data_IF_308922124602
#
_entry.id   IF_308922124602
#
_cell.length_a   1.000
_cell.length_b   1.000
_cell.length_c   1.000
_cell.angle_alpha   90.00
_cell.angle_beta   90.00
_cell.angle_gamma   90.00
#
_symmetry.space_group_name_H-M   'P 1'
#
loop_
_entity.id
_entity.type
_entity.pdbx_description
1 polymer ?
#
# COMPACT_ATOMS: atom_id res chain seq x y z
N UNK A 1 6.41 11.00 -12.87
CA UNK A 1 5.94 9.63 -11.90
C UNK A 1 4.12 9.55 -11.63
N UNK A 2 3.89 8.49 -12.73
CA UNK A 2 2.22 7.95 -12.48
C UNK A 2 1.87 7.60 -10.73
N UNK A 3 1.02 8.37 -10.21
CA UNK A 3 0.56 7.42 -8.91
C UNK A 3 -0.79 8.47 -8.76
N UNK A 4 -1.56 7.77 -7.88
CA UNK A 4 -2.38 8.05 -6.77
C UNK A 4 -2.53 8.85 -5.58
N UNK A 5 -2.32 9.59 -4.94
CA UNK A 5 -2.56 9.96 -3.31
C UNK A 5 -4.35 10.45 -3.36
N UNK A 6 -4.88 9.65 -2.34
CA UNK A 6 -6.23 10.11 -1.85
C UNK A 6 -6.71 9.97 -1.00
N UNK A 7 -7.38 10.80 -0.27
CA UNK A 7 -8.21 10.06 1.35
C UNK A 7 -9.00 8.93 1.39
N UNK A 8 -8.72 7.76 1.88
CA UNK A 8 -9.87 6.85 1.85
C UNK A 8 -10.44 6.45 3.13
N UNK A 9 -9.96 6.54 4.04
CA UNK A 9 -10.63 6.50 5.19
C UNK A 9 -10.61 7.46 6.06
N UNK A 10 -11.24 7.78 6.79
CA UNK A 10 -11.64 8.70 7.77
C UNK A 10 -11.03 8.28 9.25
N UNK A 11 -10.79 9.32 10.45
CA UNK A 11 -9.82 9.11 11.43
C UNK A 11 -11.10 8.06 12.33
N UNK A 12 -12.27 8.02 12.37
CA UNK A 12 -13.03 6.99 13.05
C UNK A 12 -12.96 5.69 12.87
N UNK A 13 -12.64 5.68 11.25
CA UNK A 13 -12.58 3.69 10.28
C UNK A 13 -11.04 3.35 10.99
N UNK A 14 -9.91 4.41 10.96
CA UNK A 14 -8.81 4.95 11.04
C UNK A 14 -9.13 3.73 12.35
N UNK A 15 -9.36 4.29 13.55
CA UNK A 15 -9.38 3.42 15.12
C UNK A 15 -10.02 2.72 15.35
N UNK A 16 -11.42 2.27 14.21
CA UNK A 16 -11.78 0.99 14.24
C UNK A 16 -10.92 0.11 13.92
N UNK A 17 -10.05 0.17 12.80
CA UNK A 17 -9.09 -1.31 12.64
C UNK A 17 -7.82 -0.48 13.56
N UNK A 18 -7.41 0.37 13.98
CA UNK A 18 -5.80 -0.26 14.87
C UNK A 18 -6.74 -0.75 16.26
N UNK A 19 -8.07 -0.21 17.03
CA UNK A 19 -8.54 -0.84 17.82
C UNK A 19 -8.45 -2.65 17.68
N UNK A 20 -8.97 -2.67 16.50
CA UNK A 20 -9.10 -4.39 16.33
C UNK A 20 -7.62 -5.13 15.99
N UNK A 21 -6.71 -4.59 15.13
CA UNK A 21 -5.29 -5.31 15.41
C UNK A 21 -4.32 -5.17 16.86
N UNK A 22 -4.86 -4.08 17.88
CA UNK A 22 -4.27 -3.94 18.98
C UNK A 22 -4.87 -5.21 20.15
N UNK A 23 -6.32 -5.66 19.46
CA UNK A 23 -6.65 -7.09 20.38
C UNK A 23 -5.88 -8.11 20.15
N UNK A 24 -4.73 -8.58 19.01
CA UNK A 24 -4.31 -9.61 18.73
C UNK A 24 -2.59 -9.16 18.68
N UNK A 25 -1.75 -8.85 20.05
CA UNK A 25 -0.74 -8.48 19.48
C UNK A 25 0.19 -9.80 19.35
N UNK A 26 -0.38 -11.15 19.48
CA UNK A 26 0.49 -12.60 18.98
C UNK A 26 0.53 -12.58 17.22
N UNK A 27 -0.68 -12.01 17.30
CA UNK A 27 -0.54 -12.06 15.30
C UNK A 27 0.38 -11.58 14.99
N UNK A 28 1.45 -10.68 14.88
CA UNK A 28 2.73 -10.01 14.67
C UNK A 28 3.55 -10.38 14.09
N UNK A 29 4.09 -10.69 13.50
CA UNK A 29 5.32 -12.08 13.02
C UNK A 29 6.10 -10.98 12.61
N UNK A 30 7.61 -11.81 12.17
CA UNK A 30 8.59 -10.85 11.20
C UNK A 30 7.87 -11.16 9.75
N UNK A 31 8.01 -9.79 9.33
CA UNK A 31 7.87 -9.70 7.94
C UNK A 31 8.91 -9.91 7.13
N UNK A 32 9.89 -10.98 7.06
CA UNK A 32 10.63 -11.45 6.53
C UNK A 32 9.61 -12.77 5.98
N UNK A 33 9.08 -13.36 6.77
CA UNK A 33 8.52 -14.79 6.45
C UNK A 33 7.31 -14.59 5.19
N UNK A 34 7.28 -13.11 4.80
CA UNK A 34 6.20 -13.27 3.56
C UNK A 34 7.08 -12.82 2.36
N UNK A 35 8.66 -12.34 2.41
CA UNK A 35 9.05 -11.45 1.48
C UNK A 35 9.54 -12.46 0.66
N UNK A 36 9.97 -11.89 -0.68
CA UNK A 36 10.79 -13.29 -1.54
C UNK A 36 11.77 -13.16 -0.65
N UNK A 37 12.77 -14.00 -1.56
CA UNK A 37 14.29 -14.37 -1.46
C UNK A 37 15.27 -12.94 -0.97
N UNK A 38 14.97 -12.16 -1.87
CA UNK A 38 15.37 -10.68 -2.28
C UNK A 38 14.91 -9.93 -1.13
N UNK A 39 13.72 -9.58 -1.31
CA UNK A 39 13.29 -8.80 -0.67
C UNK A 39 13.46 -9.02 1.02
N UNK A 40 13.50 -10.37 1.63
CA UNK A 40 13.45 -10.47 2.73
C UNK A 40 14.86 -10.20 3.64
N UNK A 41 15.72 -10.36 2.86
CA UNK A 41 17.66 -10.20 3.45
C UNK A 41 16.96 -8.53 3.43
N UNK A 42 16.45 -7.51 2.81
CA UNK A 42 16.30 -6.14 3.47
C UNK A 42 14.76 -5.35 3.94
N UNK A 43 14.29 -6.22 4.53
CA UNK A 43 13.14 -6.36 5.21
C UNK A 43 13.18 -6.64 6.75
N UNK A 44 13.31 -5.28 7.19
CA UNK A 44 13.00 -4.94 9.03
C UNK A 44 11.78 -4.28 9.06
N UNK A 45 10.57 -5.35 9.62
CA UNK A 45 9.79 -4.62 10.15
C UNK A 45 8.68 -5.81 10.97
N UNK A 46 7.52 -5.66 11.07
CA UNK A 46 6.51 -6.68 11.86
C UNK A 46 5.47 -6.85 10.83
N UNK A 47 4.48 -7.43 10.27
CA UNK A 47 3.76 -7.87 9.73
C UNK A 47 2.22 -8.61 10.72
N UNK A 48 0.94 -8.35 10.18
CA UNK A 48 0.05 -9.40 10.97
C UNK A 48 0.02 -10.79 10.26
N UNK A 49 -0.33 -11.82 10.58
CA UNK A 49 -0.76 -12.76 10.83
C UNK A 49 -2.32 -12.82 9.29
N UNK A 50 -1.46 -13.33 8.16
CA UNK A 50 -2.69 -12.94 7.30
C UNK A 50 -3.95 -13.77 7.45
N UNK A 51 -3.79 -15.05 8.31
CA UNK A 51 -5.20 -15.97 8.84
C UNK A 51 -5.48 -15.35 9.91
N UNK A 52 -4.99 -14.52 10.50
CA UNK A 52 -5.48 -14.04 12.12
C UNK A 52 -6.84 -13.74 11.77
N UNK A 53 -8.06 -13.06 12.34
CA UNK A 53 -9.61 -12.83 12.02
C UNK A 53 -9.05 -11.43 11.92
N UNK A 54 -8.22 -10.74 12.40
CA UNK A 54 -8.03 -9.24 12.20
C UNK A 54 -7.93 -8.51 11.49
N UNK A 55 -6.93 -9.77 10.43
CA UNK A 55 -6.47 -9.29 9.12
C UNK A 55 -7.31 -9.60 8.11
N UNK A 56 -8.27 -10.47 8.15
CA UNK A 56 -8.95 -11.12 7.29
C UNK A 56 -10.47 -9.92 7.55
N UNK A 57 -11.24 -9.72 8.43
CA UNK A 57 -12.06 -8.48 8.75
C UNK A 57 -11.53 -7.23 8.49
N UNK A 58 -10.17 -6.74 8.36
CA UNK A 58 -10.12 -5.26 8.20
C UNK A 58 -9.41 -5.44 6.64
N UNK A 59 -8.58 -6.71 6.01
CA UNK A 59 -8.76 -6.60 4.52
C UNK A 59 -10.38 -6.39 3.50
N UNK A 60 -11.00 -7.03 4.26
CA UNK A 60 -12.23 -7.17 3.66
C UNK A 60 -12.55 -5.78 3.61
N UNK A 61 -12.85 -5.06 4.82
CA UNK A 61 -12.66 -3.43 4.61
C UNK A 61 -12.64 -2.62 4.13
N UNK A 62 -11.02 -2.59 3.81
CA UNK A 62 -9.98 -1.85 2.88
C UNK A 62 -10.38 -2.27 1.45
N UNK A 63 -10.43 -3.23 0.96
CA UNK A 63 -10.87 -4.12 -0.56
C UNK A 63 -11.82 -3.20 -0.91
N UNK A 64 -13.12 -3.35 0.50
CA UNK A 64 -14.64 -2.85 -0.30
C UNK A 64 -14.21 -1.25 -0.25
N UNK A 65 -13.69 -0.48 0.31
CA UNK A 65 -13.21 0.72 0.72
C UNK A 65 -12.84 1.39 -0.98
N UNK A 66 -11.49 0.49 -1.40
CA UNK A 66 -11.07 0.77 -2.47
C UNK A 66 -11.94 0.50 -3.90
N UNK A 67 -12.91 -0.34 -3.67
CA UNK A 67 -13.41 -0.96 -4.25
C UNK A 67 -14.86 0.29 -4.96
N UNK A 68 -15.09 0.68 -3.93
CA UNK A 68 -16.23 2.12 -3.85
C UNK A 68 -15.74 3.19 -4.29
N UNK A 69 -14.32 3.58 -4.27
CA UNK A 69 -13.88 4.70 -4.32
C UNK A 69 -14.01 5.55 -6.10
N UNK A 70 -14.75 6.30 -6.13
CA UNK A 70 -14.56 6.64 -7.95
C UNK A 70 -13.33 6.92 -8.90
N UNK A 71 -12.51 7.79 -7.62
CA UNK A 71 -10.74 8.53 -8.15
C UNK A 71 -9.93 7.27 -7.81
N UNK A 72 -9.92 6.07 -7.31
CA UNK A 72 -8.82 5.13 -7.18
C UNK A 72 -9.95 3.70 -8.30
N UNK A 73 -11.02 3.85 -8.76
CA UNK A 73 -11.35 3.01 -9.79
C UNK A 73 -11.03 3.70 -11.02
N UNK A 74 -11.17 4.72 -11.53
CA UNK A 74 -10.72 5.55 -12.81
C UNK A 74 -9.33 5.67 -12.82
N UNK A 75 -8.71 5.85 -12.03
CA UNK A 75 -6.80 5.44 -11.61
C UNK A 75 -6.79 4.11 -12.36
N UNK A 76 -7.04 3.13 -11.70
CA UNK A 76 -6.14 1.55 -11.36
C UNK A 76 -7.08 0.94 -12.58
N UNK A 77 -8.12 1.06 -12.64
CA UNK A 77 -9.38 0.32 -13.25
C UNK A 77 -9.42 -1.26 -12.60
N UNK A 78 -9.76 -1.29 -11.42
CA UNK A 78 -9.23 -2.86 -10.76
C UNK A 78 -10.03 -3.90 -10.85
N UNK A 79 -9.79 -5.02 -11.35
CA UNK A 79 -9.61 -6.40 -12.05
C UNK A 79 -9.81 -6.98 -10.18
N UNK A 80 -9.21 -6.93 -9.60
CA UNK A 80 -8.98 -7.37 -8.28
C UNK A 80 -7.92 -6.89 -7.51
N UNK A 81 -8.27 -6.71 -6.14
CA UNK A 81 -7.40 -6.33 -5.22
C UNK A 81 -6.88 -7.48 -4.58
N UNK A 82 -5.80 -7.71 -4.24
CA UNK A 82 -5.35 -8.96 -3.58
C UNK A 82 -4.00 -8.91 -2.75
N UNK A 83 -3.29 -9.42 -1.79
CA UNK A 83 -2.71 -9.75 -1.08
C UNK A 83 -2.53 -8.57 -0.08
N UNK A 84 -3.70 -8.27 0.81
CA UNK A 84 -3.77 -7.04 1.42
C UNK A 84 -3.11 -7.78 2.56
N UNK A 85 -2.20 -6.53 3.32
CA UNK A 85 -1.45 -7.08 4.36
C UNK A 85 -1.21 -5.49 5.51
N UNK A 86 -1.33 -5.67 6.86
CA UNK A 86 -0.80 -4.85 8.29
C UNK A 86 0.79 -4.84 8.35
N UNK A 87 0.95 -4.05 8.34
CA UNK A 87 2.11 -4.14 8.57
C UNK A 87 3.03 -3.00 9.19
N UNK A 88 3.70 -2.84 10.50
CA UNK A 88 4.12 -1.79 11.39
C UNK A 88 5.88 -1.95 11.64
N UNK A 89 6.20 -0.65 11.65
CA UNK A 89 7.21 -0.49 11.52
C UNK A 89 7.85 0.33 12.80
N UNK A 90 8.70 0.47 13.78
CA UNK A 90 9.53 0.83 15.32
C UNK A 90 10.64 1.40 14.38
N UNK A 91 11.52 1.92 15.62
CA UNK A 91 12.41 2.22 16.01
C UNK A 91 13.32 1.53 15.10
N UNK A 92 14.33 1.95 14.31
CA UNK A 92 15.50 0.98 13.69
C UNK A 92 14.08 -0.34 12.67
N UNK A 93 13.25 0.16 12.40
CA UNK A 93 12.43 -0.41 11.15
C UNK A 93 12.90 -0.09 10.08
N UNK A 94 12.92 -0.73 9.04
CA UNK A 94 12.99 -0.47 7.48
C UNK A 94 12.62 -1.59 6.34
N UNK A 95 12.63 -1.05 5.36
CA UNK A 95 12.09 -1.93 4.35
C UNK A 95 13.27 -1.61 3.00
N UNK A 96 14.10 -2.28 2.54
CA UNK A 96 15.33 -1.71 1.55
C UNK A 96 15.01 -1.75 0.39
N UNK A 97 15.24 -1.34 -0.60
CA UNK A 97 14.87 -1.08 -1.95
C UNK A 97 14.77 -2.56 -3.02
N UNK A 98 13.53 -2.49 -3.31
CA UNK A 98 12.72 -3.43 -3.73
C UNK A 98 12.19 -3.45 -5.15
N UNK A 99 11.60 -4.48 -6.00
CA UNK A 99 10.18 -4.09 -7.03
C UNK A 99 9.68 -5.53 -6.43
N UNK A 100 8.44 -5.29 -6.40
CA UNK A 100 7.23 -6.21 -6.31
C UNK A 100 7.10 -6.96 -7.63
N UNK A 101 7.01 -8.55 -7.32
CA UNK A 101 6.49 -9.18 -7.45
C UNK A 101 5.63 -9.05 -8.66
N UNK A 102 6.24 -9.48 -10.28
CA UNK A 102 4.97 -8.98 -11.13
C UNK A 102 3.73 -9.97 -10.68
N UNK A 103 3.93 -11.46 -10.20
CA UNK A 103 3.13 -12.22 -10.46
C UNK A 103 3.32 -13.31 -9.08
N UNK A 104 1.71 -13.19 -8.12
CA UNK A 104 1.85 -13.95 -6.82
C UNK A 104 0.71 -14.27 -7.16
N UNK A 105 0.48 -16.05 -6.26
CA UNK A 105 -0.49 -16.85 -6.33
C UNK A 105 -2.01 -16.36 -6.12
N UNK A 106 -1.56 -15.10 -5.82
CA UNK A 106 -3.44 -14.39 -5.68
C UNK A 106 -3.87 -13.42 -7.12
N UNK A 107 -2.69 -13.55 -7.78
CA UNK A 107 -3.20 -12.73 -9.34
C UNK A 107 -2.10 -11.19 -9.74
N UNK A 108 -1.76 -10.98 -10.52
CA UNK A 108 -1.05 -10.10 -11.08
C UNK A 108 -0.83 -8.82 -10.28
N UNK A 109 0.18 -8.52 -10.05
CA UNK A 109 0.70 -6.87 -9.84
C UNK A 109 0.87 -6.00 -10.63
N UNK A 110 0.07 -5.01 -10.98
CA UNK A 110 0.07 -4.09 -11.90
C UNK A 110 0.41 -2.47 -11.35
N UNK A 111 -0.39 -2.67 -10.21
CA UNK A 111 0.16 -1.63 -9.31
C UNK A 111 0.08 -1.86 -7.76
N UNK A 112 0.51 -1.06 -7.18
CA UNK A 112 0.73 -1.29 -5.50
C UNK A 112 0.55 -0.54 -4.82
N UNK A 113 0.03 -0.32 -3.62
CA UNK A 113 -0.93 0.54 -2.70
C UNK A 113 -0.39 0.72 -1.42
N UNK A 114 0.09 1.60 -0.42
CA UNK A 114 0.16 1.74 1.10
C UNK A 114 -0.82 2.85 1.59
N UNK A 115 -1.53 2.46 1.95
CA UNK A 115 -2.72 3.11 2.66
C UNK A 115 -2.07 3.55 4.58
N UNK A 116 -1.93 4.76 4.71
CA UNK A 116 -1.40 4.94 6.26
C UNK A 116 -2.76 4.43 7.01
N UNK A 117 -2.33 4.33 8.00
CA UNK A 117 -3.12 4.27 9.65
C UNK A 117 -2.73 5.08 10.54
N UNK A 118 -1.40 5.46 10.47
CA UNK A 118 -0.50 6.39 11.31
C UNK A 118 -0.64 7.81 10.63
N UNK A 119 -0.81 8.94 11.47
CA UNK A 119 -0.61 10.66 10.65
C UNK A 119 0.76 11.12 10.68
N UNK A 120 1.33 11.34 10.10
CA UNK A 120 3.06 11.34 9.57
C UNK A 120 3.67 11.82 11.09
N UNK A 121 2.52 12.81 11.78
CA UNK A 121 3.20 13.40 12.81
C UNK A 121 3.33 12.67 14.26
N UNK A 122 3.07 11.41 13.94
CA UNK A 122 2.64 10.71 15.54
C UNK A 122 4.43 9.71 15.00
N UNK A 123 5.46 9.51 13.72
CA UNK A 123 7.02 9.29 13.90
C UNK A 123 7.50 9.98 12.92
N UNK A 124 8.93 9.03 13.05
CA UNK A 124 10.10 10.28 12.39
C UNK A 124 10.68 9.09 11.71
N UNK A 125 11.05 9.70 10.43
CA UNK A 125 11.62 8.47 9.19
C UNK A 125 10.18 7.51 8.96
N UNK A 126 10.95 6.71 8.27
CA UNK A 126 9.78 6.18 7.08
C UNK A 126 9.19 6.34 6.05
N UNK A 127 9.96 6.53 5.75
CA UNK A 127 9.34 7.90 4.30
C UNK A 127 9.08 6.36 3.48
N UNK A 128 7.85 6.35 2.64
CA UNK A 128 8.05 5.79 1.25
C UNK A 128 8.94 6.53 0.50
N UNK A 129 9.81 5.70 -0.13
CA UNK A 129 10.17 6.16 -1.18
C UNK A 129 10.55 5.56 -2.48
N UNK A 130 9.58 6.63 -3.34
CA UNK A 130 9.69 5.67 -5.03
C UNK A 130 10.62 6.14 -6.18
N UNK A 131 11.32 5.36 -6.84
CA UNK A 131 12.35 5.64 -7.55
C UNK A 131 11.91 5.54 -8.60
N UNK A 132 11.92 6.83 -9.82
CA UNK A 132 12.32 5.97 -11.00
C UNK A 132 13.51 6.68 -11.96
N UNK A 133 13.71 6.67 -13.01
CA UNK A 133 15.13 6.82 -13.82
C UNK A 133 15.79 7.93 -13.68
N UNK A 134 14.73 9.36 -13.85
CA UNK A 134 15.15 10.71 -13.52
C UNK A 134 14.27 11.42 -12.03
N UNK A 135 13.85 10.63 -10.79
CA UNK A 135 13.14 11.07 -9.87
C UNK A 135 13.51 9.94 -9.16
N UNK A 136 13.67 10.63 -7.49
CA UNK A 136 13.50 10.55 -6.56
C UNK A 136 12.66 11.10 -5.70
N UNK A 137 11.38 10.23 -5.19
CA UNK A 137 9.91 10.98 -4.42
C UNK A 137 9.87 10.42 -3.35
N UNK A 138 9.95 11.33 -2.29
CA UNK A 138 9.53 10.82 -1.16
C UNK A 138 8.12 10.75 -0.04
N UNK A 139 7.37 10.38 0.39
CA UNK A 139 5.76 10.21 0.13
C UNK A 139 5.91 9.71 2.28
N UNK A 140 5.26 10.90 2.87
CA UNK A 140 4.80 10.97 4.31
C UNK A 140 3.49 10.94 4.43
N UNK A 141 2.36 9.97 4.26
CA UNK A 141 0.96 9.88 4.38
C UNK A 141 0.40 10.37 5.99
N UNK A 142 -0.78 11.00 5.78
CA UNK A 142 -1.52 11.14 6.71
C UNK A 142 -2.36 10.01 6.69
N UNK A 143 -3.05 9.71 8.33
CA UNK A 143 -3.71 8.82 8.32
C UNK A 143 -4.90 8.75 7.58
N UNK A 144 -5.20 7.72 6.98
CA UNK A 144 -6.12 7.36 5.85
C UNK A 144 -6.18 7.87 4.31
N UNK A 145 -5.01 8.38 4.30
CA UNK A 145 -4.47 8.24 2.92
C UNK A 145 -3.94 7.27 2.19
N UNK A 146 -4.30 6.96 1.07
CA UNK A 146 -3.69 6.09 0.07
C UNK A 146 -2.90 6.59 -1.20
N UNK A 147 -1.44 5.42 -1.12
CA UNK A 147 -0.67 6.08 -2.11
C UNK A 147 -0.92 4.68 -3.01
N UNK A 148 -1.17 5.08 -4.21
CA UNK A 148 -1.04 3.87 -5.40
C UNK A 148 -0.34 4.24 -6.55
N UNK A 149 0.75 3.77 -7.13
CA UNK A 149 1.92 3.64 -8.13
C UNK A 149 1.98 2.35 -8.86
N UNK A 150 2.76 2.24 -9.64
CA UNK A 150 3.31 1.22 -10.50
C UNK A 150 3.77 0.08 -9.87
N UNK A 151 3.43 -1.21 -9.63
CA UNK A 151 4.45 -1.94 -8.82
C UNK A 151 6.08 -2.40 -9.39
N UNK A 152 6.05 -2.04 -10.64
CA UNK A 152 7.39 -1.74 -11.50
C UNK A 152 8.01 -0.72 -10.77
N UNK A 153 7.84 -0.17 -9.68
CA UNK A 153 8.84 1.15 -9.80
C UNK A 153 9.65 0.42 -8.36
N UNK A 154 11.19 0.74 -8.48
CA UNK A 154 12.18 0.83 -7.33
C UNK A 154 11.21 1.22 -6.33
N UNK A 155 11.28 0.67 -5.08
CA UNK A 155 10.66 1.37 -3.69
C UNK A 155 11.57 1.34 -2.78
N UNK A 156 11.39 1.96 -1.81
CA UNK A 156 11.80 1.26 -0.19
C UNK A 156 11.07 1.99 1.18
N UNK A 157 11.74 1.33 2.30
CA UNK A 157 10.70 2.33 3.63
C UNK A 157 12.18 2.71 4.08
N UNK A 158 11.94 4.13 3.95
CA UNK A 158 13.20 4.71 5.03
C UNK A 158 13.28 3.77 6.45
N UNK A 159 14.31 3.86 7.36
CA UNK A 159 14.17 3.37 8.55
C UNK A 159 13.52 4.84 9.56
N UNK A 160 12.46 3.84 10.58
CA UNK A 160 11.72 4.72 11.34
C UNK A 160 12.57 5.13 12.47
N UNK A 161 12.71 6.41 12.64
CA UNK A 161 13.67 7.14 13.73
C UNK A 161 12.56 7.30 14.81
N UNK A 162 11.61 7.28 15.05
CA UNK A 162 10.94 7.77 16.15
C UNK A 162 9.32 7.25 16.28
N UNK A 163 8.92 6.30 17.32
CA UNK A 163 7.77 6.35 17.15
C UNK A 163 6.93 4.99 16.25
N UNK A 164 5.63 4.57 15.90
CA UNK A 164 5.95 3.67 15.47
C UNK A 164 4.73 3.81 13.66
N UNK A 165 5.07 3.51 12.56
CA UNK A 165 4.39 3.54 11.46
C UNK A 165 3.69 2.18 11.00
N UNK A 166 2.10 2.32 11.21
CA UNK A 166 1.36 1.27 11.06
C UNK A 166 0.70 1.82 9.41
N UNK A 167 1.10 1.05 8.40
CA UNK A 167 0.58 0.52 7.15
C UNK A 167 -0.38 -0.43 6.93
N UNK A 168 -1.15 -0.69 6.08
CA UNK A 168 -2.00 -1.61 5.03
C UNK A 168 -1.34 -1.51 3.66
N UNK A 169 -0.55 -2.25 3.44
CA UNK A 169 -0.64 -2.32 1.77
C UNK A 169 -1.07 -3.33 0.74
N UNK A 170 -0.80 -3.36 -0.30
CA UNK A 170 -1.59 -4.23 -0.93
C UNK A 170 -1.23 -3.82 -2.48
N UNK A 171 -1.80 -5.13 -3.27
CA UNK A 171 -1.77 -4.80 -5.06
C UNK A 171 -3.17 -5.26 -5.66
N UNK A 172 -3.25 -4.32 -7.05
CA UNK A 172 -4.19 -3.91 -7.52
C UNK A 172 -3.80 -4.83 -8.85
N UNK A 173 -4.59 -6.27 -9.56
CA UNK A 173 -4.62 -6.34 -10.84
C UNK A 173 -5.46 -5.43 -11.71
N UNK A 174 -4.78 -4.84 -12.81
CA UNK A 174 -6.17 -3.43 -13.82
C UNK A 174 -6.63 -4.27 -14.65
N UNK A 175 -7.27 -4.26 -14.96
CA UNK A 175 -7.94 -4.40 -16.63
C UNK A 175 -7.05 -4.28 -17.39
N UNK A 176 -6.10 -3.63 -17.38
CA UNK A 176 -5.34 -2.73 -18.37
C UNK A 176 -3.72 -3.27 -17.82
N UNK A 177 -3.00 -3.63 -19.06
CA UNK A 177 -1.97 -4.55 -18.80
C UNK A 177 -0.78 -3.44 -18.29
N UNK A 178 -1.11 -2.12 -18.96
CA UNK A 178 0.02 -0.77 -19.24
C UNK A 178 -0.37 0.18 -18.83
N UNK A 179 -0.09 0.82 -17.32
CA UNK A 179 -0.17 1.98 -16.62
C UNK A 179 -0.46 3.06 -17.18
N UNK A 180 0.60 2.98 -18.56
CA UNK A 180 0.68 4.46 -19.96
C UNK A 180 -0.77 4.66 -20.20
N UNK A 181 -1.52 3.24 -20.89
CA UNK A 181 -2.85 3.21 -21.11
C UNK A 181 -4.11 3.25 -20.02
N UNK A 182 -3.72 3.49 -19.00
CA UNK A 182 -4.80 3.50 -18.03
C UNK A 182 -4.71 5.12 -17.71
N UNK A 183 -3.88 5.96 -17.95
CA UNK A 183 -3.52 7.54 -17.65
C UNK A 183 -4.03 7.67 -19.00
N UNK A 184 -4.26 7.53 -20.12
CA UNK A 184 -4.70 8.20 -20.70
C UNK A 184 -6.33 8.14 -21.27
N UNK A 185 -6.76 7.01 -20.46
CA UNK A 185 -8.23 6.92 -20.39
C UNK A 185 -8.93 8.23 -19.64
N UNK A 186 -8.13 8.63 -18.94
CA UNK A 186 -8.17 10.14 -17.88
C UNK A 186 -8.05 11.06 -18.50
N UNK A 187 -6.70 11.48 -19.15
CA UNK A 187 -6.62 13.07 -19.90
C UNK A 187 -7.64 13.19 -21.19
N UNK A 188 -7.86 12.53 -21.86
CA UNK A 188 -8.74 12.38 -22.89
C UNK A 188 -10.16 12.99 -22.43
N UNK A 189 -10.37 14.11 -22.95
CA UNK A 189 -12.00 15.06 -22.86
C UNK A 189 -13.04 13.71 -23.37
N UNK A 190 -13.96 13.92 -22.74
CA UNK A 190 -15.03 13.14 -23.86
C UNK A 190 -15.66 14.28 -24.93
N UNK A 191 -15.64 14.27 -26.24
CA UNK A 191 -15.50 14.72 -27.02
C UNK A 191 -16.97 14.17 -27.40
N UNK A 192 -18.01 15.17 -26.91
CA UNK A 192 -19.74 13.96 -27.25
C UNK A 192 -19.57 14.16 -28.62
N UNK A 193 -19.75 13.48 -29.13
CA UNK A 193 -20.25 13.20 -30.80
C UNK A 193 -21.32 14.03 -31.32
N UNK A 194 -21.30 15.26 -31.71
CA UNK A 194 -21.84 15.64 -32.72
C UNK A 194 -22.59 15.14 -33.59
#
# INVERSE_FOLDING_TARGET
MNYLIHQLLNTEEINLIKKELEKYPQDWEDGKKTAGSHASMVKNNLQLNRNSEASKKNSQLVNKKILSNQSIKSFSLPKRIHGIMFTKSSENMHYGRHIDNPYMSSGRSDLSFTLSLTNKEFYEGGELIIETMNSEEKFRLNGGEIIIYPSSYLHSVSEVVNGERLVCVGWIESYVKSTAVSYTHLTLPTTEAV
#
